data_IF_400287011302
#
_entry.id   IF_400287011302
#
_cell.length_a   1.000
_cell.length_b   1.000
_cell.length_c   1.000
_cell.angle_alpha   90.00
_cell.angle_beta   90.00
_cell.angle_gamma   90.00
#
_symmetry.space_group_name_H-M   'P 1'
#
loop_
_entity.id
_entity.type
_entity.pdbx_description
1 polymer ?
#
# COMPACT_ATOMS: atom_id res chain seq x y z
N UNK A 1 -33.98 -20.97 4.38
CA UNK A 1 -33.61 -20.40 5.08
C UNK A 1 -32.33 -20.57 5.62
N UNK A 2 -31.10 -19.88 4.76
CA UNK A 2 -29.59 -20.33 5.10
C UNK A 2 -28.96 -19.66 6.63
N UNK A 3 -29.01 -20.23 7.85
CA UNK A 3 -28.54 -19.58 8.93
C UNK A 3 -27.32 -18.85 8.96
N UNK A 4 -26.86 -17.79 8.89
CA UNK A 4 -25.95 -16.82 8.63
C UNK A 4 -24.88 -17.89 10.54
N UNK A 5 -24.39 -18.52 10.18
CA UNK A 5 -23.80 -18.94 11.01
C UNK A 5 -22.17 -18.05 11.49
N UNK A 6 -22.54 -17.10 12.32
CA UNK A 6 -21.84 -16.05 12.66
C UNK A 6 -20.26 -16.99 13.44
N UNK A 7 -19.49 -17.30 12.74
CA UNK A 7 -18.20 -17.82 13.02
C UNK A 7 -18.15 -17.09 14.56
N UNK A 8 -17.43 -17.93 15.98
CA UNK A 8 -17.30 -17.23 17.24
C UNK A 8 -16.27 -16.36 17.45
N UNK A 9 -16.32 -15.66 18.52
CA UNK A 9 -15.01 -14.11 18.69
C UNK A 9 -13.99 -14.70 18.85
N UNK A 10 -13.88 -15.90 18.89
CA UNK A 10 -12.19 -16.80 19.02
C UNK A 10 -11.45 -16.68 17.70
N UNK A 11 -11.70 -16.77 16.60
CA UNK A 11 -11.13 -16.57 15.79
C UNK A 11 -10.34 -15.41 15.13
N UNK A 12 -10.70 -14.45 16.22
CA UNK A 12 -10.36 -12.93 15.73
C UNK A 12 -9.14 -12.96 15.92
N UNK A 13 -8.39 -13.63 17.33
CA UNK A 13 -7.16 -13.45 18.15
C UNK A 13 -5.98 -13.37 16.76
N UNK A 14 -5.84 -14.50 16.03
CA UNK A 14 -5.03 -14.34 15.14
C UNK A 14 -4.74 -13.32 14.42
N UNK A 15 -6.24 -12.44 13.77
CA UNK A 15 -5.81 -11.52 12.77
C UNK A 15 -5.90 -10.20 13.43
N UNK A 16 -6.42 -10.26 14.80
CA UNK A 16 -6.12 -8.73 15.80
C UNK A 16 -4.30 -8.83 16.19
N UNK A 17 -4.09 -10.04 16.56
CA UNK A 17 -2.79 -10.39 16.96
C UNK A 17 -2.14 -9.18 15.17
N UNK A 18 -1.98 -10.02 14.45
CA UNK A 18 -1.61 -9.57 12.83
C UNK A 18 -1.94 -8.20 12.44
N UNK A 19 -2.84 -7.28 12.64
CA UNK A 19 -3.55 -6.13 13.10
C UNK A 19 -2.49 -5.63 13.50
N UNK A 20 -2.18 -5.91 14.83
CA UNK A 20 -1.51 -5.31 15.88
C UNK A 20 0.40 -4.80 15.77
N UNK A 21 0.64 -6.04 14.96
CA UNK A 21 1.77 -6.18 14.66
C UNK A 21 2.00 -5.29 13.44
N UNK A 22 1.22 -5.14 12.52
CA UNK A 22 1.43 -4.23 11.60
C UNK A 22 1.47 -2.37 12.01
N UNK A 23 0.21 -2.30 13.14
CA UNK A 23 -0.35 -1.42 13.59
C UNK A 23 1.45 -0.29 13.86
N UNK A 24 1.42 -1.15 14.81
CA UNK A 24 3.36 -1.43 15.46
C UNK A 24 4.52 -1.36 14.52
N UNK A 25 4.33 -1.73 13.47
CA UNK A 25 5.39 -1.70 12.59
C UNK A 25 5.14 -0.41 11.33
N UNK A 26 3.87 0.04 11.31
CA UNK A 26 3.95 1.74 10.60
C UNK A 26 4.16 2.60 11.90
N UNK A 27 4.04 2.44 12.90
CA UNK A 27 4.07 3.44 14.08
C UNK A 27 5.62 3.49 14.28
N UNK A 28 6.21 2.15 14.20
CA UNK A 28 8.01 2.23 14.18
C UNK A 28 8.77 3.02 13.28
N UNK A 29 7.94 2.70 12.01
CA UNK A 29 8.71 3.39 10.70
C UNK A 29 8.46 4.68 10.48
N UNK A 30 7.08 5.49 11.18
CA UNK A 30 6.94 6.85 11.31
C UNK A 30 7.90 7.71 12.23
N UNK A 31 8.80 6.54 13.86
CA UNK A 31 9.70 6.99 14.33
C UNK A 31 11.25 7.36 13.42
N UNK A 32 11.13 6.68 12.43
CA UNK A 32 12.71 6.42 11.80
C UNK A 32 12.59 7.44 10.33
N UNK A 33 11.93 8.48 10.50
CA UNK A 33 11.91 9.36 9.10
C UNK A 33 13.29 9.38 8.69
N UNK A 34 13.53 9.51 6.80
CA UNK A 34 14.36 9.50 6.03
C UNK A 34 14.98 11.37 6.43
N UNK A 35 16.09 11.16 7.63
CA UNK A 35 16.32 12.18 8.27
C UNK A 35 17.52 12.17 8.22
N UNK A 36 18.57 13.27 7.83
CA UNK A 36 20.05 13.04 8.01
C UNK A 36 21.28 13.08 9.29
N UNK A 37 20.75 12.71 10.33
CA UNK A 37 21.60 12.42 11.12
C UNK A 37 21.14 11.41 12.04
N UNK A 38 20.35 10.13 11.59
CA UNK A 38 20.11 8.69 11.85
C UNK A 38 20.88 7.77 11.01
N UNK A 39 21.53 7.48 11.67
CA UNK A 39 23.13 6.19 11.60
C UNK A 39 21.79 5.15 11.12
N UNK A 40 22.49 4.94 9.98
CA UNK A 40 21.20 3.78 9.14
C UNK A 40 21.14 2.18 8.82
N UNK A 41 22.14 1.48 10.30
CA UNK A 41 22.88 0.87 10.68
C UNK A 41 22.00 0.22 11.65
N UNK A 42 22.44 1.52 12.66
CA UNK A 42 21.39 1.54 14.05
C UNK A 42 20.04 1.30 13.93
N UNK A 43 19.03 2.39 13.17
CA UNK A 43 17.87 2.28 12.60
C UNK A 43 17.32 1.01 12.22
N UNK A 44 18.44 -0.09 11.20
CA UNK A 44 17.91 -1.18 11.12
C UNK A 44 18.19 -2.10 12.42
N UNK A 45 18.92 -1.77 12.63
CA UNK A 45 18.88 -3.17 14.05
C UNK A 45 18.25 -2.96 15.08
N UNK A 46 17.98 -1.85 15.53
CA UNK A 46 16.73 -1.49 16.57
C UNK A 46 15.64 -1.91 16.21
N UNK A 47 15.16 -1.30 15.10
CA UNK A 47 13.51 -2.00 13.99
C UNK A 47 13.97 -3.55 14.55
N UNK A 48 15.00 -3.91 13.60
CA UNK A 48 14.58 -5.60 13.63
C UNK A 48 14.39 -6.15 15.22
N UNK A 49 15.56 -5.96 16.46
CA UNK A 49 15.44 -6.32 17.59
C UNK A 49 13.85 -6.49 18.01
N UNK A 50 13.33 -4.75 18.05
CA UNK A 50 12.15 -4.82 18.06
C UNK A 50 11.24 -5.44 17.79
N UNK A 51 10.81 -5.55 16.35
CA UNK A 51 9.98 -6.86 15.45
C UNK A 51 10.30 -8.22 16.55
N UNK A 52 11.74 -8.54 16.23
CA UNK A 52 11.84 -9.73 16.87
C UNK A 52 11.02 -10.12 18.20
N UNK A 53 11.33 -8.92 18.92
CA UNK A 53 10.94 -9.39 20.76
C UNK A 53 9.19 -9.23 20.46
N UNK A 54 8.75 -8.62 19.69
CA UNK A 54 6.89 -8.22 18.88
C UNK A 54 6.52 -9.88 18.74
N UNK A 55 7.35 -10.20 17.79
CA UNK A 55 6.71 -11.50 17.62
C UNK A 55 6.88 -12.36 18.50
N UNK A 56 8.07 -12.62 19.27
CA UNK A 56 8.36 -13.49 20.11
C UNK A 56 7.29 -13.52 21.13
N UNK A 57 7.17 -12.24 21.86
CA UNK A 57 6.35 -12.06 22.67
C UNK A 57 4.88 -12.65 22.49
N UNK A 58 3.97 -12.40 21.24
CA UNK A 58 3.04 -12.70 20.49
C UNK A 58 2.82 -14.27 20.49
N UNK A 59 4.05 -15.00 19.77
CA UNK A 59 4.00 -16.16 19.87
C UNK A 59 4.07 -16.80 20.75
N UNK A 60 4.44 -16.77 21.89
CA UNK A 60 4.25 -16.62 23.34
C UNK A 60 3.09 -17.33 23.82
N UNK A 61 2.29 -16.01 23.46
CA UNK A 61 1.23 -15.89 24.33
C UNK A 61 -0.12 -16.59 23.52
N UNK A 62 0.35 -16.94 22.39
CA UNK A 62 -0.60 -18.16 21.75
C UNK A 62 -0.60 -19.28 21.73
N UNK A 63 1.22 -19.72 22.18
CA UNK A 63 1.64 -21.09 22.55
C UNK A 63 0.51 -21.72 23.41
N UNK A 64 0.15 -20.86 24.96
CA UNK A 64 -0.22 -21.22 25.97
C UNK A 64 -2.01 -21.82 26.25
N UNK A 65 -2.50 -21.04 24.56
CA UNK A 65 -4.20 -21.87 24.42
C UNK A 65 -3.90 -22.41 23.65
N UNK A 66 -3.58 -23.35 23.16
CA UNK A 66 -3.27 -23.70 21.21
C UNK A 66 -3.32 -25.25 21.27
N UNK A 67 -4.34 -25.78 20.21
CA UNK A 67 -4.22 -27.08 19.86
C UNK A 67 -2.65 -27.47 18.99
N UNK A 68 -2.48 -28.67 18.52
CA UNK A 68 -1.37 -29.19 18.28
C UNK A 68 -1.99 -28.56 16.71
N UNK A 69 -3.19 -28.49 15.67
CA UNK A 69 -3.37 -27.42 14.57
C UNK A 69 -3.17 -26.45 14.40
N UNK A 70 -3.92 -25.12 16.02
CA UNK A 70 -3.47 -24.11 16.10
C UNK A 70 -2.02 -24.03 16.10
N UNK A 71 -0.95 -24.63 16.72
CA UNK A 71 0.60 -24.39 16.34
C UNK A 71 1.14 -24.45 15.12
N UNK A 72 0.49 -25.38 13.98
CA UNK A 72 1.31 -25.09 12.53
C UNK A 72 0.52 -23.96 12.11
N UNK A 73 -0.94 -23.28 12.16
CA UNK A 73 -1.47 -21.88 11.79
C UNK A 73 -0.76 -20.71 12.36
N UNK A 74 0.17 -21.06 13.96
CA UNK A 74 0.66 -19.97 14.40
C UNK A 74 1.95 -20.23 13.79
N UNK A 75 3.09 -20.72 13.57
CA UNK A 75 4.06 -21.00 13.09
C UNK A 75 3.90 -20.21 11.39
N UNK A 76 3.13 -20.76 11.10
CA UNK A 76 2.14 -20.65 9.36
C UNK A 76 2.56 -18.38 9.70
N UNK A 77 1.45 -18.27 10.43
CA UNK A 77 1.22 -16.51 11.27
C UNK A 77 2.18 -15.64 11.43
N UNK A 78 3.34 -16.57 12.07
CA UNK A 78 4.30 -16.12 12.64
C UNK A 78 5.50 -15.70 11.20
N UNK A 79 5.38 -16.84 10.79
CA UNK A 79 6.26 -16.53 9.30
C UNK A 79 5.30 -15.68 8.18
N UNK A 80 4.62 -15.74 8.12
CA UNK A 80 3.58 -14.37 6.99
C UNK A 80 4.04 -12.80 8.11
N UNK A 81 4.05 -13.19 9.07
CA UNK A 81 4.41 -11.52 9.65
C UNK A 81 6.17 -11.48 9.18
N UNK A 82 6.79 -12.13 9.57
CA UNK A 82 8.00 -11.59 9.45
C UNK A 82 8.56 -11.23 7.86
N UNK A 83 7.93 -12.48 7.37
CA UNK A 83 7.96 -11.78 5.09
C UNK A 83 7.25 -10.72 4.74
N UNK A 84 6.14 -10.23 5.67
CA UNK A 84 5.53 -9.38 5.07
C UNK A 84 5.75 -8.29 5.45
N UNK A 85 6.26 -8.13 6.96
CA UNK A 85 7.29 -7.01 7.31
C UNK A 85 8.40 -6.67 6.51
N UNK A 86 9.23 -7.75 6.39
CA UNK A 86 10.47 -7.25 5.70
C UNK A 86 10.34 -6.90 3.93
N UNK A 87 9.16 -7.21 2.95
CA UNK A 87 8.34 -6.78 2.18
C UNK A 87 8.23 -5.22 2.51
N UNK A 88 7.22 -5.11 3.28
CA UNK A 88 6.97 -3.67 3.54
C UNK A 88 8.47 -2.49 3.80
N UNK A 89 9.33 -3.15 4.18
CA UNK A 89 10.70 -2.55 5.13
C UNK A 89 11.92 -2.65 3.70
N UNK A 90 11.63 -3.17 3.07
CA UNK A 90 12.44 -3.19 2.02
C UNK A 90 11.52 -2.03 0.90
N UNK A 91 10.50 -2.04 0.55
CA UNK A 91 9.81 -0.76 -0.79
C UNK A 91 9.38 0.44 0.08
N UNK A 92 9.64 0.54 1.59
CA UNK A 92 9.00 1.43 1.82
C UNK A 92 10.27 2.39 2.01
N UNK A 93 10.39 4.24 1.81
CA UNK A 93 11.29 5.05 2.29
C UNK A 93 11.35 5.35 3.87
N UNK A 94 12.42 5.22 4.70
CA UNK A 94 12.72 5.12 6.03
C UNK A 94 14.15 5.17 6.16
N UNK A 95 14.97 5.89 7.41
CA UNK A 95 16.39 5.82 7.72
C UNK A 95 17.13 4.99 7.53
N UNK A 96 16.47 3.49 7.83
CA UNK A 96 17.56 1.90 8.01
C UNK A 96 17.08 1.45 6.62
N UNK A 97 16.44 1.74 5.70
CA UNK A 97 15.93 1.02 4.36
C UNK A 97 17.31 0.05 3.68
N UNK A 98 18.37 0.99 3.35
CA UNK A 98 19.79 0.70 2.62
C UNK A 98 20.50 -1.14 3.48
N UNK A 99 19.97 -0.57 4.69
CA UNK A 99 20.68 -2.01 5.77
C UNK A 99 19.84 -3.07 5.78
N UNK A 100 18.36 -2.66 5.85
CA UNK A 100 17.97 -3.75 6.29
C UNK A 100 17.93 -4.99 5.52
N UNK A 101 18.63 -5.54 4.37
CA UNK A 101 18.92 -6.24 3.47
C UNK A 101 19.87 -7.30 4.83
N UNK A 102 20.55 -6.68 5.65
CA UNK A 102 21.89 -7.63 6.53
C UNK A 102 20.77 -8.25 7.68
N UNK A 103 19.29 -7.59 8.19
CA UNK A 103 18.37 -7.49 9.07
C UNK A 103 17.47 -8.26 9.10
N UNK A 104 16.97 -8.74 8.26
CA UNK A 104 15.89 -9.46 7.51
C UNK A 104 15.35 -10.30 8.92
N UNK A 105 13.83 -10.67 8.67
CA UNK A 105 13.35 -10.83 9.75
C UNK A 105 13.37 -12.23 9.51
N UNK A 106 13.01 -12.55 8.12
CA UNK A 106 12.85 -14.04 7.71
C UNK A 106 14.22 -14.79 8.13
N UNK A 107 15.41 -14.38 7.63
CA UNK A 107 16.77 -14.60 7.82
C UNK A 107 16.87 -15.05 9.39
N UNK A 108 16.82 -14.23 9.88
CA UNK A 108 17.29 -14.28 11.40
C UNK A 108 16.28 -15.39 12.19
N UNK A 109 14.99 -15.47 11.91
CA UNK A 109 13.69 -16.52 12.64
C UNK A 109 13.62 -17.89 11.89
N UNK A 110 13.75 -17.83 10.66
CA UNK A 110 13.41 -18.94 10.00
C UNK A 110 14.51 -19.94 8.98
N UNK A 111 16.13 -18.75 8.82
CA UNK A 111 16.93 -19.06 8.43
C UNK A 111 16.65 -19.52 6.36
N UNK A 112 16.17 -18.73 5.73
CA UNK A 112 15.54 -19.37 4.39
C UNK A 112 15.99 -17.52 4.22
N UNK A 113 16.23 -17.64 2.72
CA UNK A 113 16.56 -16.80 1.89
C UNK A 113 15.41 -16.60 0.55
N UNK A 114 14.22 -17.02 0.99
CA UNK A 114 13.23 -17.57 -0.52
C UNK A 114 11.86 -17.21 0.40
N UNK A 115 11.62 -16.42 1.32
CA UNK A 115 10.43 -15.70 1.34
C UNK A 115 9.41 -15.65 0.53
N UNK A 116 9.34 -15.41 -0.31
CA UNK A 116 7.74 -15.04 -1.43
C UNK A 116 8.03 -16.25 -1.78
N UNK A 117 8.49 -17.36 -2.01
CA UNK A 117 7.93 -18.59 -2.87
C UNK A 117 7.48 -19.58 -1.70
N UNK A 118 7.90 -19.58 -0.37
CA UNK A 118 7.44 -20.38 0.54
C UNK A 118 5.94 -19.73 0.64
N UNK A 119 5.66 -18.25 0.86
CA UNK A 119 4.07 -18.17 1.37
C UNK A 119 3.25 -18.80 0.29
N UNK A 120 3.60 -18.34 -1.01
CA UNK A 120 2.93 -18.96 -2.05
C UNK A 120 2.37 -20.96 -1.82
N UNK A 121 3.82 -21.56 -1.64
CA UNK A 121 3.51 -22.74 -1.71
C UNK A 121 2.85 -23.24 -0.62
N UNK A 122 2.27 -22.70 0.68
CA UNK A 122 1.64 -22.94 1.67
C UNK A 122 0.46 -22.46 1.27
N UNK A 123 -0.16 -21.29 0.29
CA UNK A 123 -1.06 -21.35 -0.19
C UNK A 123 -1.59 -22.44 -0.85
N UNK A 124 -0.76 -22.67 -2.24
CA UNK A 124 -1.35 -23.58 -2.85
C UNK A 124 -1.45 -25.71 -2.44
N UNK A 125 -0.74 -25.59 -0.98
CA UNK A 125 -1.09 -26.65 -0.41
C UNK A 125 -2.08 -26.74 0.79
N UNK A 126 -2.45 -25.03 1.22
CA UNK A 126 -3.14 -24.93 1.90
C UNK A 126 -4.93 -25.08 0.77
N UNK A 127 -4.91 -24.79 -0.21
CA UNK A 127 -5.79 -25.17 -1.14
C UNK A 127 -6.07 -26.34 -1.82
N UNK A 128 -5.05 -27.25 -1.82
CA UNK A 128 -5.04 -28.41 -2.70
C UNK A 128 -5.61 -29.14 -0.85
N UNK A 129 -5.34 -29.12 -0.01
CA UNK A 129 -5.43 -30.18 1.23
C UNK A 129 -7.00 -29.40 1.76
N UNK A 130 -7.09 -28.16 1.61
CA UNK A 130 -9.23 -27.85 1.74
C UNK A 130 -9.45 -28.33 3.56
N UNK A 131 -8.42 -28.47 4.66
CA UNK A 131 -8.49 -28.69 5.66
C UNK A 131 -9.37 -27.36 6.43
N UNK A 132 -11.04 -27.72 6.76
CA UNK A 132 -11.85 -26.42 7.60
C UNK A 132 -10.80 -25.70 8.76
N UNK A 133 -9.68 -26.51 9.47
CA UNK A 133 -9.31 -25.89 10.50
C UNK A 133 -7.82 -24.73 9.95
N UNK A 134 -7.92 -25.04 8.63
CA UNK A 134 -6.54 -23.77 8.33
C UNK A 134 -7.28 -22.40 7.94
N UNK A 135 -9.00 -22.29 8.04
CA UNK A 135 -9.19 -21.50 7.29
C UNK A 135 -9.08 -20.08 7.75
N UNK A 136 -8.31 -19.90 9.25
CA UNK A 136 -7.49 -19.09 9.71
C UNK A 136 -6.53 -18.71 9.65
N UNK A 137 -5.21 -19.02 9.02
CA UNK A 137 -4.42 -19.08 8.09
C UNK A 137 -5.02 -18.50 6.43
N UNK A 138 -5.69 -19.25 6.13
CA UNK A 138 -6.32 -18.72 5.08
C UNK A 138 -6.53 -17.06 4.56
N UNK A 139 -7.31 -16.54 6.06
CA UNK A 139 -7.55 -15.24 5.90
C UNK A 139 -6.76 -14.23 6.05
N UNK A 140 -5.29 -14.51 6.89
CA UNK A 140 -4.36 -14.25 6.99
C UNK A 140 -3.32 -13.97 4.99
N UNK A 141 -3.46 -15.18 4.66
CA UNK A 141 -2.90 -15.25 3.36
C UNK A 141 -3.52 -14.11 2.27
N UNK A 142 -4.89 -14.02 2.33
CA UNK A 142 -6.07 -13.44 1.96
C UNK A 142 -5.23 -11.72 2.01
N UNK A 143 -5.29 -11.84 3.55
CA UNK A 143 -5.36 -10.22 4.12
C UNK A 143 -4.03 -9.65 3.06
N UNK A 144 -2.60 -10.86 3.68
CA UNK A 144 -1.60 -10.43 3.33
C UNK A 144 -1.42 -9.83 1.58
N UNK A 145 -1.90 -10.41 0.82
CA UNK A 145 -1.93 -10.20 -1.05
C UNK A 145 -2.92 -9.25 -0.88
N UNK A 146 -3.91 -8.57 0.13
CA UNK A 146 -4.87 -7.87 -0.14
C UNK A 146 -3.80 -5.92 0.05
N UNK A 147 -2.60 -6.35 1.00
CA UNK A 147 -1.80 -5.38 1.15
C UNK A 147 -0.53 -4.63 0.10
N UNK A 148 -1.12 -5.95 -0.63
CA UNK A 148 0.13 -5.79 -1.56
C UNK A 148 1.22 -6.90 -1.41
N UNK A 149 0.59 -7.62 -0.60
CA UNK A 149 1.90 -8.99 -0.76
C UNK A 149 2.44 -9.37 -2.48
N UNK A 150 3.47 -9.13 -2.47
CA UNK A 150 3.89 -9.82 -4.21
C UNK A 150 4.46 -11.11 -4.13
N UNK A 151 5.58 -11.17 -3.04
CA UNK A 151 6.59 -12.44 -2.98
C UNK A 151 7.18 -12.71 -4.36
N UNK A 152 7.30 -13.89 -5.01
CA UNK A 152 7.95 -14.06 -5.76
C UNK A 152 7.18 -13.69 -7.45
N UNK A 153 5.99 -12.93 -7.17
CA UNK A 153 5.08 -12.33 -8.39
C UNK A 153 5.70 -10.92 -8.70
N UNK A 154 6.75 -10.62 -8.61
CA UNK A 154 7.30 -8.76 -8.58
C UNK A 154 7.38 -8.98 -9.94
N UNK A 155 6.45 -8.14 -10.88
CA UNK A 155 6.78 -7.84 -12.12
C UNK A 155 5.81 -7.37 -13.25
N UNK A 156 5.82 -7.49 -14.50
CA UNK A 156 4.64 -7.05 -15.48
C UNK A 156 3.71 -7.83 -15.57
N UNK A 157 3.48 -8.82 -15.05
CA UNK A 157 2.94 -10.09 -15.67
C UNK A 157 2.23 -11.39 -14.43
N UNK A 158 2.12 -10.48 -13.30
CA UNK A 158 1.77 -11.05 -12.23
C UNK A 158 0.08 -11.06 -11.39
N UNK A 159 -0.45 -9.83 -12.09
CA UNK A 159 -2.02 -9.70 -11.76
C UNK A 159 -2.90 -10.49 -12.01
N UNK A 160 -2.89 -11.03 -12.61
CA UNK A 160 -4.01 -12.18 -12.79
C UNK A 160 -4.02 -13.63 -12.08
N UNK A 161 -2.48 -13.92 -11.62
CA UNK A 161 -2.20 -14.97 -11.09
C UNK A 161 -2.43 -14.42 -9.43
N UNK A 162 -2.08 -13.57 -9.27
CA UNK A 162 -2.15 -12.92 -7.98
C UNK A 162 -3.83 -12.84 -7.57
N UNK A 163 -4.61 -12.64 -8.54
CA UNK A 163 -5.91 -12.60 -8.93
C UNK A 163 -6.37 -14.17 -8.11
N UNK A 164 -6.37 -14.95 -9.11
CA UNK A 164 -6.48 -16.37 -9.16
C UNK A 164 -6.48 -16.86 -7.62
N UNK A 165 -5.20 -16.16 -6.87
CA UNK A 165 -5.06 -17.04 -5.46
C UNK A 165 -5.88 -16.14 -4.92
N UNK A 166 -6.39 -14.95 -4.80
CA UNK A 166 -7.52 -14.27 -3.77
C UNK A 166 -8.85 -14.50 -3.88
N UNK A 167 -9.31 -15.26 -5.57
CA UNK A 167 -10.15 -15.86 -5.36
C UNK A 167 -10.15 -17.09 -4.93
N UNK A 168 -9.40 -17.85 -5.20
CA UNK A 168 -9.52 -19.13 -4.42
C UNK A 168 -9.38 -19.04 -2.89
N UNK A 169 -8.70 -18.33 -2.46
CA UNK A 169 -8.58 -18.37 -0.69
C UNK A 169 -10.07 -18.02 -0.19
N UNK A 170 -10.98 -16.76 -1.34
CA UNK A 170 -11.75 -16.23 -0.39
C UNK A 170 -13.28 -17.13 -0.80
N UNK A 171 -13.06 -18.24 -2.26
CA UNK A 171 -13.80 -19.39 -1.94
C UNK A 171 -13.69 -20.27 -1.06
N UNK A 172 -12.41 -20.95 -0.89
CA UNK A 172 -12.11 -21.39 0.55
C UNK A 172 -12.30 -20.91 1.51
N UNK A 173 -12.07 -19.91 2.37
CA UNK A 173 -13.19 -19.09 3.55
C UNK A 173 -14.14 -18.92 3.62
N UNK A 174 -14.93 -18.52 2.62
CA UNK A 174 -16.54 -18.17 2.45
C UNK A 174 -17.00 -18.94 2.02
N UNK A 175 -16.89 -20.11 1.53
CA UNK A 175 -17.78 -21.00 0.80
C UNK A 175 -18.09 -20.72 -0.16
N UNK A 176 -18.20 -19.59 -0.90
CA UNK A 176 -18.84 -18.92 -1.41
C UNK A 176 -17.87 -18.06 -2.98
N UNK A 177 -18.42 -18.21 -4.30
CA UNK A 177 -17.12 -17.64 -5.05
C UNK A 177 -17.29 -16.22 -4.63
N UNK A 178 -16.01 -16.20 -4.90
CA UNK A 178 -15.96 -14.54 -5.35
C UNK A 178 -16.27 -13.66 -6.00
N UNK A 179 -17.30 -12.59 -5.62
CA UNK A 179 -17.88 -11.33 -6.90
C UNK A 179 -16.53 -10.43 -6.38
N UNK A 180 -15.49 -10.62 -7.32
CA UNK A 180 -14.09 -9.90 -7.31
C UNK A 180 -14.58 -9.59 -8.63
N UNK A 181 -15.24 -9.22 -9.83
CA UNK A 181 -14.92 -9.11 -10.82
C UNK A 181 -15.99 -7.80 -10.97
N UNK A 182 -16.32 -7.15 -9.64
CA UNK A 182 -17.31 -5.98 -9.92
C UNK A 182 -16.08 -4.82 -9.71
N UNK A 183 -15.36 -4.17 -10.14
CA UNK A 183 -14.55 -2.74 -10.82
C UNK A 183 -15.63 -1.65 -10.26
N UNK A 184 -17.13 -2.32 -10.62
CA UNK A 184 -18.09 -1.29 -11.11
C UNK A 184 -19.20 -1.32 -9.33
N UNK A 185 -18.82 -2.69 -8.59
CA UNK A 185 -19.89 -2.71 -7.71
C UNK A 185 -19.97 -2.24 -6.70
N UNK A 186 -21.08 -0.97 -6.48
CA UNK A 186 -20.48 -0.55 -5.05
C UNK A 186 -21.91 -1.15 -4.36
N UNK A 187 -21.48 -1.61 -2.69
CA UNK A 187 -21.29 -2.21 -1.64
C UNK A 187 -22.59 -2.20 -1.62
N UNK A 188 -23.29 -0.55 -0.97
CA UNK A 188 -24.41 -0.07 -0.63
C UNK A 188 -24.72 1.18 -1.45
N UNK A 189 -25.84 1.12 -2.45
CA UNK A 189 -26.24 1.93 -2.98
C UNK A 189 -26.69 3.42 -2.37
N UNK A 190 -27.24 3.18 -1.03
CA UNK A 190 -27.87 3.79 -0.50
C UNK A 190 -26.57 4.88 0.23
N UNK A 191 -25.59 4.46 0.45
CA UNK A 191 -24.54 5.08 1.41
C UNK A 191 -23.62 5.93 0.58
N UNK A 192 -24.09 6.14 -1.11
CA UNK A 192 -23.81 7.07 -1.73
C UNK A 192 -24.82 7.66 -2.23
N UNK A 193 -26.04 8.06 -1.87
CA UNK A 193 -26.93 8.62 -1.89
C UNK A 193 -27.16 9.77 -0.56
N UNK A 194 -26.70 9.65 0.23
CA UNK A 194 -27.07 10.29 1.41
C UNK A 194 -25.87 11.40 1.83
N UNK A 195 -24.59 11.22 1.42
CA UNK A 195 -23.23 11.43 1.42
C UNK A 195 -22.91 12.63 0.08
N UNK A 196 -23.20 13.79 0.40
CA UNK A 196 -22.59 15.00 -0.31
C UNK A 196 -20.79 15.12 0.06
N UNK A 197 -20.07 13.61 -0.28
CA UNK A 197 -18.91 14.17 -0.47
C UNK A 197 -18.47 13.27 -2.03
N UNK A 198 -18.06 14.48 -3.11
CA UNK A 198 -17.67 14.60 -4.22
C UNK A 198 -16.19 13.87 -4.14
N UNK A 199 -16.13 13.15 -4.03
CA UNK A 199 -14.63 12.41 -3.57
C UNK A 199 -14.30 11.28 -4.47
N UNK A 200 -14.74 10.70 -5.31
CA UNK A 200 -14.19 9.92 -5.97
C UNK A 200 -12.81 9.42 -5.34
N UNK A 201 -12.21 8.47 -5.23
CA UNK A 201 -11.03 8.25 -5.35
C UNK A 201 -10.29 8.40 -6.44
N UNK A 202 -10.21 9.95 -7.10
CA UNK A 202 -9.42 10.19 -8.19
C UNK A 202 -7.94 9.55 -8.35
N UNK A 203 -7.58 8.14 -8.73
CA UNK A 203 -6.26 7.98 -9.03
C UNK A 203 -5.51 9.36 -9.06
N UNK A 204 -4.54 9.64 -8.59
CA UNK A 204 -3.44 11.18 -9.37
C UNK A 204 -3.33 10.54 -10.14
N UNK A 205 -3.34 11.67 -11.51
CA UNK A 205 -3.02 10.80 -13.12
C UNK A 205 -1.55 10.93 -12.47
N UNK A 206 -0.86 10.26 -13.01
CA UNK A 206 0.50 10.20 -13.03
C UNK A 206 0.64 11.35 -13.84
N UNK A 207 1.50 12.62 -13.62
CA UNK A 207 1.59 13.40 -14.49
C UNK A 207 2.84 12.96 -15.26
N UNK A 208 2.21 12.27 -16.40
CA UNK A 208 2.92 12.13 -17.87
C UNK A 208 3.58 13.51 -18.19
N UNK A 209 4.97 12.58 -18.45
CA UNK A 209 6.00 13.87 -18.67
C UNK A 209 5.53 15.20 -19.76
N UNK A 210 4.74 14.27 -20.68
CA UNK A 210 4.33 15.47 -21.87
C UNK A 210 2.99 16.41 -21.14
N UNK A 211 2.03 16.18 -20.04
CA UNK A 211 1.20 17.28 -19.89
C UNK A 211 2.28 18.07 -18.88
N UNK A 212 3.15 17.94 -18.44
CA UNK A 212 3.91 18.78 -18.16
C UNK A 212 4.50 20.11 -18.98
N UNK A 213 5.18 19.00 -20.08
CA UNK A 213 5.73 19.84 -21.60
C UNK A 213 5.03 20.40 -22.14
N UNK A 214 3.37 20.04 -22.19
CA UNK A 214 2.23 20.59 -23.32
C UNK A 214 1.94 22.02 -21.81
N UNK A 215 1.84 22.04 -20.80
CA UNK A 215 1.58 23.26 -20.13
C UNK A 215 2.34 24.28 -20.34
N UNK A 216 4.05 23.61 -19.98
CA UNK A 216 5.53 24.78 -20.03
C UNK A 216 5.05 25.57 -21.19
N UNK A 217 4.88 24.75 -22.24
CA UNK A 217 4.63 25.05 -23.94
C UNK A 217 3.67 26.49 -23.65
N UNK A 218 2.19 26.29 -23.13
CA UNK A 218 1.17 27.11 -23.08
C UNK A 218 1.72 28.45 -22.29
N UNK A 219 2.32 28.02 -21.25
CA UNK A 219 2.74 29.46 -20.33
C UNK A 219 3.80 29.87 -21.08
N UNK A 220 4.92 29.47 -21.78
CA UNK A 220 5.35 29.95 -22.82
C UNK A 220 4.54 31.10 -23.66
N UNK A 221 3.93 30.23 -23.87
CA UNK A 221 3.07 30.89 -25.03
C UNK A 221 2.52 32.31 -24.93
N UNK A 222 1.55 32.37 -23.58
CA UNK A 222 0.77 33.33 -23.22
C UNK A 222 1.90 34.15 -22.65
N UNK A 223 3.16 33.97 -22.24
CA UNK A 223 4.45 34.69 -21.77
C UNK A 223 4.43 35.87 -23.08
N UNK A 224 5.01 34.90 -24.16
CA UNK A 224 5.27 35.50 -25.24
C UNK A 224 4.40 36.52 -25.88
N UNK A 225 3.00 36.02 -25.84
CA UNK A 225 1.75 36.75 -26.09
C UNK A 225 1.62 38.49 -25.62
N UNK A 226 1.66 38.21 -24.37
CA UNK A 226 1.43 39.60 -23.40
C UNK A 226 3.34 40.72 -23.67
N UNK A 227 4.18 39.90 -23.96
CA UNK A 227 5.48 40.58 -24.08
C UNK A 227 5.20 41.31 -25.97
N UNK A 228 4.27 40.51 -26.63
CA UNK A 228 4.45 41.26 -28.45
C UNK A 228 2.93 42.04 -28.08
N UNK A 229 2.27 42.17 -27.09
CA UNK A 229 1.11 43.14 -26.97
C UNK A 229 1.75 44.40 -26.04
N UNK A 230 2.40 44.05 -25.24
CA UNK A 230 3.44 45.37 -24.67
C UNK A 230 4.40 46.08 -25.50
N UNK A 231 4.94 45.09 -26.07
CA UNK A 231 5.53 46.18 -27.31
C UNK A 231 5.05 46.27 -28.70
N UNK A 232 3.56 46.00 -29.12
CA UNK A 232 3.08 46.57 -30.54
C UNK A 232 2.28 47.37 -29.74
N UNK A 233 1.75 47.48 -28.43
CA UNK A 233 0.58 48.90 -27.84
C UNK A 233 2.21 50.44 -27.70
N UNK A 234 2.77 50.36 -27.29
CA UNK A 234 3.87 50.97 -27.07
C UNK A 234 3.78 52.32 -27.82
N UNK A 235 4.21 51.98 -29.65
CA UNK A 235 3.36 53.00 -30.18
C UNK A 235 2.83 54.05 -30.51
N UNK A 236 1.44 52.96 -30.01
CA UNK A 236 -0.15 53.76 -30.02
C UNK A 236 -0.30 54.13 -28.72
N UNK A 237 0.81 53.91 -27.81
CA UNK A 237 0.54 55.10 -26.72
C UNK A 237 1.56 56.47 -26.83
N UNK A 238 2.25 55.91 -27.70
CA UNK A 238 3.08 57.22 -28.19
C UNK A 238 2.48 58.67 -28.76
N UNK A 239 1.85 57.95 -30.14
CA UNK A 239 1.00 58.61 -31.09
C UNK A 239 -0.20 59.20 -30.06
N UNK A 240 -0.98 58.76 -29.37
CA UNK A 240 -1.76 59.33 -28.93
C UNK A 240 -1.43 60.43 -27.33
N UNK A 241 0.08 60.27 -27.04
CA UNK A 241 0.30 61.21 -26.23
C UNK A 241 1.08 62.50 -26.87
N UNK A 242 1.39 62.32 -28.34
CA UNK A 242 1.79 63.55 -29.17
C UNK A 242 0.84 64.01 -29.83
N UNK A 243 -0.72 63.25 -30.10
CA UNK A 243 -1.74 64.30 -30.91
C UNK A 243 -2.38 65.17 -29.60
N UNK A 244 -2.40 64.76 -28.46
CA UNK A 244 -2.60 65.31 -27.22
C UNK A 244 -1.93 66.65 -26.70
N UNK A 245 -0.50 66.06 -26.84
CA UNK A 245 0.46 67.75 -26.73
C UNK A 245 0.06 68.90 -28.18
N UNK A 246 0.11 68.51 -29.17
CA UNK A 246 -0.27 69.13 -30.58
C UNK A 246 -1.37 70.05 -30.51
N UNK A 247 -2.88 69.70 -29.42
CA UNK A 247 -4.03 70.19 -29.16
C UNK A 247 -3.97 71.21 -28.01
N UNK A 248 -3.22 70.77 -26.86
CA UNK A 248 -2.64 71.55 -26.02
C UNK A 248 -1.94 72.92 -25.97
N UNK A 249 -1.23 72.56 -26.92
CA UNK A 249 0.05 74.21 -27.22
C UNK A 249 -0.84 75.46 -28.38
N UNK A 250 -2.04 75.00 -28.44
CA UNK A 250 -2.42 76.20 -29.38
C UNK A 250 -3.53 77.06 -28.36
N UNK A 251 -3.37 77.37 -27.01
CA UNK A 251 -4.31 77.98 -26.30
C UNK A 251 -3.38 79.02 -25.59
#
# INVERSE_FOLDING_TARGET
MARNRIEPEENYLPMMQFRAFLDDLSRSLERFPEADDVNPDLAAQGLARHLQNLLEIQTLQSRRESTRFDLENLADARYLKAVLADEILLNTAWAGRECWTTYLLESALFRSNVAGEVVFRKIEQLLSDREPSRRDIARLYLFALAMGFQGRFRGADAAPQLRGYREELYEFIYQRRADLGGRDRVLVPTAYENTLSHIAPRKLPTLSRWSVIGLCTVLALLAISEMLWLWQSWPVREALRNAASSLGGNG
#
